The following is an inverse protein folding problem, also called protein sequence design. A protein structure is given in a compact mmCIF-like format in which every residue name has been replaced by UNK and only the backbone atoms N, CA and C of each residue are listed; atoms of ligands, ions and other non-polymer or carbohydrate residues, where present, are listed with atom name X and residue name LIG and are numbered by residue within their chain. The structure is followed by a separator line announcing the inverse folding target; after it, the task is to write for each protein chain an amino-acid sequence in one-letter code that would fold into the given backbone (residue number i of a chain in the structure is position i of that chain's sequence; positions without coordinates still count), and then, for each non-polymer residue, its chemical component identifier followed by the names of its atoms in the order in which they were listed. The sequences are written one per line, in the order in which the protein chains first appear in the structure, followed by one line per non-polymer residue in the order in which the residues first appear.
data_IF_428960035189
#
_entry.id   IF_428960035189
#
_cell.length_a   1.000
_cell.length_b   1.000
_cell.length_c   1.000
_cell.angle_alpha   90.00
_cell.angle_beta   90.00
_cell.angle_gamma   90.00
#
_symmetry.space_group_name_H-M   'P 1'
#
loop_
_entity.id
_entity.type
_entity.pdbx_description
1 polymer ?
#
# COMPACT_ATOMS: atom_id res chain seq x y z
N UNK A 1 -6.39 11.15 30.64
CA UNK A 1 -6.73 11.83 29.26
C UNK A 1 -5.56 12.27 28.51
N UNK A 2 -5.56 11.82 27.23
CA UNK A 2 -4.27 12.89 26.49
C UNK A 2 -4.50 14.28 26.37
N UNK A 3 -3.49 15.12 26.88
CA UNK A 3 -3.49 16.48 26.39
C UNK A 3 -2.31 16.89 25.56
N UNK A 4 -2.83 17.98 24.54
CA UNK A 4 -1.89 18.15 23.74
C UNK A 4 -0.57 18.94 24.34
N UNK A 5 0.66 18.63 24.23
CA UNK A 5 2.05 19.03 24.69
C UNK A 5 1.73 20.99 24.65
N UNK A 6 1.92 21.55 25.66
CA UNK A 6 1.64 22.76 25.06
C UNK A 6 3.10 23.52 24.58
N UNK A 7 3.78 22.80 24.87
CA UNK A 7 5.83 23.11 24.49
C UNK A 7 5.67 22.89 22.63
N UNK A 8 5.35 21.83 22.38
CA UNK A 8 5.39 21.66 21.11
C UNK A 8 3.55 21.39 20.38
N UNK A 9 2.92 21.83 20.98
CA UNK A 9 1.32 21.55 20.09
C UNK A 9 0.82 20.33 19.53
N UNK A 10 1.95 19.28 19.56
CA UNK A 10 1.39 17.91 19.20
C UNK A 10 2.48 17.61 17.75
N UNK A 11 3.47 18.81 17.95
CA UNK A 11 4.48 18.86 16.55
C UNK A 11 5.65 17.07 16.97
N UNK A 12 5.69 16.74 18.49
CA UNK A 12 6.83 16.19 18.72
C UNK A 12 7.78 16.77 18.19
N UNK A 13 8.45 17.68 18.36
CA UNK A 13 9.48 18.23 18.04
C UNK A 13 9.95 19.36 18.46
N UNK A 14 11.29 20.05 18.73
CA UNK A 14 11.79 20.56 19.16
C UNK A 14 11.60 22.38 18.52
N UNK A 15 10.69 23.39 19.63
CA UNK A 15 10.28 24.57 18.75
C UNK A 15 11.79 25.14 17.68
N UNK A 16 12.67 25.07 17.82
CA UNK A 16 14.03 25.41 17.17
C UNK A 16 14.13 24.81 15.56
N UNK A 17 13.39 23.55 15.54
CA UNK A 17 13.15 22.92 14.36
C UNK A 17 12.30 23.93 13.12
N UNK A 18 11.71 24.88 13.23
CA UNK A 18 10.71 25.60 12.76
C UNK A 18 11.73 26.60 11.85
N UNK A 19 12.99 27.11 12.52
CA UNK A 19 13.98 28.04 12.27
C UNK A 19 14.76 27.16 10.45
N UNK A 20 14.34 25.98 10.45
CA UNK A 20 15.25 25.57 9.18
C UNK A 20 13.77 25.03 7.95
N UNK A 21 13.89 25.74 7.03
CA UNK A 21 13.36 25.59 5.72
C UNK A 21 13.76 25.59 5.02
N UNK A 22 13.05 24.30 4.11
CA UNK A 22 13.13 24.09 3.06
C UNK A 22 12.12 24.40 1.69
N UNK A 23 12.60 24.89 0.54
CA UNK A 23 11.60 25.65 -0.17
C UNK A 23 10.33 26.12 0.73
N UNK A 24 10.78 27.51 1.66
CA UNK A 24 10.15 28.11 2.37
C UNK A 24 9.46 27.42 3.48
N UNK A 25 9.16 26.26 3.60
CA UNK A 25 8.19 25.17 4.66
C UNK A 25 9.08 24.84 5.47
N UNK A 26 9.01 24.74 7.09
CA UNK A 26 9.99 23.74 7.61
C UNK A 26 9.24 22.34 8.04
N UNK A 27 9.77 21.67 8.80
CA UNK A 27 9.44 20.40 8.81
C UNK A 27 7.77 19.78 9.60
N UNK A 28 7.74 20.99 10.09
CA UNK A 28 5.96 20.39 11.19
C UNK A 28 4.93 21.00 9.81
N UNK A 29 5.48 22.09 9.33
CA UNK A 29 4.16 22.30 8.29
C UNK A 29 4.49 21.11 7.29
N UNK A 30 5.67 20.54 6.60
CA UNK A 30 5.73 19.82 5.57
C UNK A 30 5.16 18.28 5.92
N UNK A 31 5.24 17.52 7.45
CA UNK A 31 5.09 16.25 7.44
C UNK A 31 2.94 16.36 8.23
N UNK A 32 2.99 17.65 8.37
CA UNK A 32 1.24 18.19 8.60
C UNK A 32 0.54 17.88 7.03
N UNK A 33 0.97 18.37 5.61
CA UNK A 33 0.44 18.14 4.79
C UNK A 33 0.14 16.50 4.64
N UNK A 34 -1.12 16.50 3.69
CA UNK A 34 -1.48 15.37 2.69
C UNK A 34 -0.19 14.63 2.21
N UNK A 35 0.09 13.30 1.95
CA UNK A 35 1.00 12.61 1.48
C UNK A 35 1.15 13.36 -0.23
N UNK A 36 0.05 12.92 -0.88
CA UNK A 36 -0.27 13.93 -2.42
C UNK A 36 0.50 15.15 -2.23
N UNK A 37 -0.13 16.14 -1.55
CA UNK A 37 0.34 17.79 -1.77
C UNK A 37 1.88 17.54 -1.19
N UNK A 38 2.36 16.80 -0.51
CA UNK A 38 3.80 16.79 -0.25
C UNK A 38 4.93 16.51 -0.84
N UNK A 39 4.23 15.24 -1.87
CA UNK A 39 4.84 14.14 -3.27
C UNK A 39 5.20 15.36 -4.35
N UNK A 40 3.91 16.30 -4.80
CA UNK A 40 3.53 17.63 -5.69
C UNK A 40 4.58 18.66 -4.91
N UNK A 41 5.25 18.98 -3.76
CA UNK A 41 5.96 19.85 -3.35
C UNK A 41 7.27 19.57 -3.70
N UNK A 42 7.77 17.82 -3.45
CA UNK A 42 9.37 17.24 -3.37
C UNK A 42 9.15 17.81 -5.01
N UNK A 43 8.17 17.61 -6.09
CA UNK A 43 7.96 17.19 -7.10
C UNK A 43 8.54 18.78 -7.89
N UNK A 44 8.29 19.94 -6.99
CA UNK A 44 8.35 21.15 -8.10
C UNK A 44 8.84 22.21 -6.39
N UNK A 45 9.96 20.96 -6.20
CA UNK A 45 10.96 21.77 -5.03
C UNK A 45 12.32 22.26 -6.37
N UNK A 46 12.43 23.86 -5.67
CA UNK A 46 14.08 24.13 -6.67
C UNK A 46 14.71 24.52 -5.25
N UNK A 47 15.94 24.27 -5.69
CA UNK A 47 17.28 24.70 -4.66
C UNK A 47 18.67 25.25 -5.74
N UNK A 48 19.19 25.68 -4.83
CA UNK A 48 20.35 26.01 -5.34
C UNK A 48 21.06 24.75 -6.12
N UNK A 49 22.25 24.85 -7.09
CA UNK A 49 22.69 24.06 -7.65
C UNK A 49 23.98 22.89 -6.97
N UNK A 50 24.66 23.75 -5.63
CA UNK A 50 24.88 23.48 -4.44
C UNK A 50 24.07 22.67 -3.81
N UNK A 51 22.89 22.99 -3.09
CA UNK A 51 22.11 22.21 -2.45
C UNK A 51 21.11 20.96 -3.33
N UNK A 52 21.10 21.26 -4.31
CA UNK A 52 20.79 20.39 -5.78
C UNK A 52 21.38 19.13 -5.23
N UNK A 53 23.35 19.15 -5.77
CA UNK A 53 24.02 17.97 -5.66
C UNK A 53 23.66 17.18 -4.49
N UNK A 54 24.20 18.65 -3.08
CA UNK A 54 24.46 17.88 -1.52
C UNK A 54 23.04 16.94 -1.59
N UNK A 55 21.70 17.10 -1.47
CA UNK A 55 20.50 16.59 -1.33
C UNK A 55 20.05 15.73 -2.38
N UNK A 56 20.83 15.61 -3.80
CA UNK A 56 20.19 14.79 -4.95
C UNK A 56 19.71 12.96 -4.51
N UNK A 57 20.91 12.39 -3.77
CA UNK A 57 20.07 11.15 -3.52
C UNK A 57 19.46 11.23 -2.27
N UNK A 58 19.01 12.23 -1.15
CA UNK A 58 18.03 12.42 -0.24
C UNK A 58 16.75 12.35 -1.03
N UNK A 59 16.71 13.31 -2.05
CA UNK A 59 15.46 13.74 -2.90
C UNK A 59 15.05 12.67 -3.67
N UNK A 60 16.05 11.63 -4.49
CA UNK A 60 15.45 10.94 -5.19
C UNK A 60 14.37 10.20 -3.86
N UNK A 61 15.47 9.51 -3.14
CA UNK A 61 15.05 8.43 -1.79
C UNK A 61 13.33 9.22 -1.17
N UNK A 62 13.09 10.22 -1.13
CA UNK A 62 12.08 10.91 -0.57
C UNK A 62 10.76 10.55 -1.61
N UNK A 63 11.42 11.36 -2.66
CA UNK A 63 10.15 11.28 -4.15
C UNK A 63 9.71 9.84 -4.12
N UNK A 64 10.66 8.21 -3.94
CA UNK A 64 10.18 7.24 -4.11
C UNK A 64 9.53 7.22 -3.29
N UNK A 65 9.92 6.58 -2.15
CA UNK A 65 9.01 6.39 -0.48
C UNK A 65 7.53 7.51 -0.67
N UNK A 66 7.84 8.64 -1.22
CA UNK A 66 6.34 9.41 -1.30
C UNK A 66 5.01 8.61 -2.65
N UNK A 67 6.18 8.52 -3.54
CA UNK A 67 5.47 7.65 -4.88
C UNK A 67 4.65 6.38 -4.08
N UNK A 68 5.37 5.50 -3.59
CA UNK A 68 4.93 4.12 -3.24
C UNK A 68 3.45 4.56 -2.29
N UNK A 69 3.52 5.69 -1.24
CA UNK A 69 2.44 5.86 -0.41
C UNK A 69 1.08 6.36 -1.12
N UNK A 70 1.48 7.08 -2.34
CA UNK A 70 0.48 7.44 -3.12
C UNK A 70 0.20 6.31 -3.92
N UNK A 71 0.90 5.54 -4.64
CA UNK A 71 0.47 4.34 -5.30
C UNK A 71 -0.57 2.97 -4.68
N UNK A 72 0.08 2.89 -3.16
CA UNK A 72 -0.87 1.86 -2.48
C UNK A 72 -2.13 2.77 -1.52
N UNK A 73 -2.36 4.07 -2.07
CA UNK A 73 -3.87 4.59 -2.12
C UNK A 73 -4.10 5.30 -0.58
N UNK A 74 -2.52 6.00 -0.07
CA UNK A 74 -2.26 6.72 1.10
C UNK A 74 -2.01 7.67 1.04
N UNK A 75 -2.14 8.87 -0.19
CA UNK A 75 -1.74 9.80 -0.52
C UNK A 75 -2.55 10.91 0.49
N UNK A 76 -3.84 10.29 0.89
CA UNK A 76 -4.49 11.27 1.89
C UNK A 76 -4.17 11.59 3.32
N UNK A 77 -3.49 10.65 3.93
CA UNK A 77 -2.86 10.45 4.61
C UNK A 77 -1.89 11.68 5.19
N UNK A 78 -1.66 11.83 6.62
CA UNK A 78 -0.13 13.08 6.93
C UNK A 78 0.96 12.18 7.57
N UNK A 79 2.56 12.53 7.27
CA UNK A 79 3.38 11.90 7.76
C UNK A 79 3.55 12.03 9.80
N UNK A 80 2.65 13.10 9.96
CA UNK A 80 2.56 13.52 11.71
C UNK A 80 1.52 12.42 12.22
N UNK A 81 0.84 11.77 11.39
CA UNK A 81 -0.27 10.54 12.62
C UNK A 81 0.08 9.59 12.81
N UNK A 82 -0.41 9.21 13.97
CA UNK A 82 -0.22 8.67 14.93
C UNK A 82 -0.53 7.16 14.44
N UNK A 83 0.15 6.08 14.89
CA UNK A 83 0.55 4.97 14.30
C UNK A 83 -0.91 4.18 15.00
N UNK A 84 -1.55 4.46 16.25
CA UNK A 84 -2.54 3.61 16.46
C UNK A 84 -4.11 4.40 16.12
N UNK A 85 -4.10 5.35 15.40
CA UNK A 85 -4.75 6.07 14.68
C UNK A 85 -5.14 5.24 13.64
N UNK A 86 -4.40 4.87 12.93
CA UNK A 86 -4.61 3.65 11.84
C UNK A 86 -4.97 2.54 11.27
N UNK A 87 -5.83 2.35 10.39
CA UNK A 87 -6.72 1.38 10.41
C UNK A 87 -6.17 0.19 10.12
N UNK A 88 -6.35 -1.52 10.21
CA UNK A 88 -5.62 -2.52 9.66
C UNK A 88 -5.27 -2.70 8.11
N UNK A 89 -5.93 -2.00 7.14
CA UNK A 89 -5.64 -1.84 5.54
C UNK A 89 -4.70 -0.45 5.10
N UNK A 90 -4.71 0.16 6.19
CA UNK A 90 -4.02 1.31 6.10
C UNK A 90 -2.48 0.62 6.98
N UNK A 91 -2.34 -0.18 7.69
CA UNK A 91 -1.23 -0.30 8.21
C UNK A 91 -0.69 -1.11 7.29
N UNK A 92 -1.22 -2.00 6.47
CA UNK A 92 -0.81 -3.56 5.57
C UNK A 92 -0.30 -2.25 4.31
N UNK A 93 -1.08 -1.32 3.72
CA UNK A 93 -0.40 -0.88 2.47
C UNK A 93 0.92 0.08 3.10
N UNK A 94 0.98 0.53 4.10
CA UNK A 94 2.27 1.21 4.79
C UNK A 94 3.30 0.51 4.90
N UNK A 95 3.25 -1.10 5.48
CA UNK A 95 4.63 -2.08 5.37
C UNK A 95 4.77 -2.58 3.45
N UNK A 96 3.21 -2.58 2.62
CA UNK A 96 3.42 -2.97 1.77
C UNK A 96 4.72 -1.49 0.79
N UNK A 97 4.28 -0.11 1.13
CA UNK A 97 5.29 1.44 0.62
C UNK A 97 6.35 1.08 1.12
N UNK A 98 6.70 0.23 2.49
CA UNK A 98 8.15 0.21 2.65
C UNK A 98 8.44 -1.17 2.57
N UNK A 99 8.60 -2.08 1.87
CA UNK A 99 8.89 -3.33 1.34
C UNK A 99 9.24 -2.80 -0.24
N UNK A 100 8.77 -2.13 -1.06
CA UNK A 100 9.19 -1.62 -2.13
C UNK A 100 10.50 -1.04 -2.27
N UNK A 101 10.83 0.05 -1.37
CA UNK A 101 11.94 0.92 -0.63
C UNK A 101 12.56 -0.30 -0.46
N UNK A 102 12.59 -1.45 0.04
CA UNK A 102 13.60 -1.88 0.50
C UNK A 102 14.62 -3.16 0.15
N UNK A 103 13.93 -3.19 -1.26
CA UNK A 103 14.53 -4.04 -2.13
C UNK A 103 14.92 -5.54 -2.00
N UNK A 104 13.90 -6.09 -1.01
CA UNK A 104 13.94 -7.54 -0.71
C UNK A 104 13.39 -8.37 -1.93
N UNK A 105 14.40 -9.42 -1.98
CA UNK A 105 13.77 -10.52 -2.95
C UNK A 105 13.70 -11.80 -2.19
N UNK A 106 13.13 -12.90 -2.48
CA UNK A 106 12.69 -13.60 -2.28
C UNK A 106 11.61 -14.43 -0.90
N UNK A 107 10.78 -12.85 -0.94
CA UNK A 107 10.20 -12.48 0.46
C UNK A 107 8.76 -12.98 -0.05
N UNK A 108 7.99 -13.96 1.55
CA UNK A 108 6.46 -13.83 1.18
C UNK A 108 6.02 -13.09 1.30
N UNK A 109 4.96 -12.14 1.12
CA UNK A 109 3.65 -11.35 1.11
C UNK A 109 2.49 -11.86 1.70
N UNK A 110 1.96 -11.80 2.58
CA UNK A 110 0.41 -12.27 3.08
C UNK A 110 -0.14 -10.86 3.52
N UNK A 111 -1.24 -11.05 2.62
CA UNK A 111 -2.38 -9.79 2.74
C UNK A 111 -3.77 -10.28 2.86
N UNK A 112 -4.04 -9.09 3.83
CA UNK A 112 -5.72 -9.78 4.19
C UNK A 112 -6.64 -8.61 3.62
N UNK A 113 -7.25 -8.84 2.61
CA UNK A 113 -8.19 -7.52 2.06
C UNK A 113 -7.20 -6.41 2.04
N UNK A 114 -6.41 -6.41 1.44
CA UNK A 114 -5.54 -4.74 0.91
C UNK A 114 -6.38 -3.54 0.38
N UNK A 115 -7.13 -4.05 0.05
CA UNK A 115 -8.36 -3.35 -1.04
C UNK A 115 -9.30 -2.66 -0.22
N UNK A 116 -9.66 -2.77 1.17
CA UNK A 116 -10.60 -2.78 1.53
C UNK A 116 -10.35 -0.67 2.51
N UNK A 117 -12.01 -0.74 1.66
CA UNK A 117 -11.82 1.13 1.81
C UNK A 117 -10.94 1.64 0.81
N UNK A 118 -10.41 1.14 -0.33
CA UNK A 118 -10.27 2.12 -1.22
C UNK A 118 -11.32 2.09 -2.97
N UNK A 119 -10.92 3.25 -3.81
CA UNK A 119 -11.85 3.62 -5.12
C UNK A 119 -11.57 2.29 -5.79
N UNK A 120 -11.95 2.27 -6.36
CA UNK A 120 -11.51 1.27 -7.88
C UNK A 120 -10.68 1.57 -8.60
N UNK A 121 -10.54 3.04 -8.62
CA UNK A 121 -9.47 3.59 -9.28
C UNK A 121 -8.03 3.41 -8.46
N UNK A 122 -8.17 3.48 -7.37
CA UNK A 122 -6.77 3.32 -6.54
C UNK A 122 -6.89 1.78 -6.35
N UNK A 123 -7.29 0.91 -6.62
CA UNK A 123 -6.85 -0.64 -6.69
C UNK A 123 -6.44 -1.15 -7.87
N UNK A 124 -6.67 -0.56 -8.55
CA UNK A 124 -5.64 -0.67 -10.14
C UNK A 124 -4.05 0.08 -9.38
N UNK A 125 -3.81 0.57 -8.62
CA UNK A 125 -2.74 1.51 -8.74
C UNK A 125 -2.18 0.60 -7.44
N UNK A 126 -2.78 0.01 -6.49
CA UNK A 126 -2.29 -0.90 -5.57
C UNK A 126 -1.94 -2.72 -6.45
N UNK A 127 -3.24 -3.38 -7.50
CA UNK A 127 -2.26 -4.19 -8.45
C UNK A 127 -1.26 -4.34 -9.17
N UNK A 128 -1.06 -2.83 -9.64
CA UNK A 128 0.13 -2.15 -9.94
C UNK A 128 1.57 -2.62 -8.90
N UNK A 129 0.97 -1.99 -7.62
CA UNK A 129 2.28 -1.99 -6.69
C UNK A 129 2.45 -4.11 -6.10
N UNK A 130 1.45 -4.31 -6.05
CA UNK A 130 1.41 -5.99 -6.05
C UNK A 130 2.41 -6.55 -6.96
N UNK A 131 2.16 -6.57 -8.55
CA UNK A 131 3.10 -6.64 -9.74
C UNK A 131 4.43 -6.35 -9.74
N UNK A 132 4.69 -5.48 -9.12
CA UNK A 132 5.46 -4.36 -9.12
C UNK A 132 6.89 -5.56 -8.23
N UNK A 133 6.10 -6.03 -6.56
CA UNK A 133 6.49 -6.73 -5.84
C UNK A 133 7.18 -7.94 -6.07
N UNK A 134 5.60 -8.92 -6.97
CA UNK A 134 6.16 -10.18 -7.53
C UNK A 134 7.72 -9.94 -8.50
N UNK A 135 8.03 -9.18 -9.69
CA UNK A 135 8.39 -8.53 -10.36
C UNK A 135 10.07 -8.61 -10.04
N UNK A 136 9.71 -8.00 -8.54
CA UNK A 136 11.34 -8.25 -7.42
C UNK A 136 11.68 -9.57 -7.32
N UNK A 137 10.79 -10.82 -7.58
CA UNK A 137 11.10 -12.26 -7.30
C UNK A 137 10.71 -12.42 -5.77
N UNK A 138 9.36 -11.65 -5.50
CA UNK A 138 8.68 -11.78 -4.15
C UNK A 138 7.43 -12.96 -4.40
N UNK A 139 7.26 -13.62 -3.53
CA UNK A 139 5.83 -14.55 -3.42
C UNK A 139 4.36 -13.66 -2.84
N UNK A 140 3.42 -13.10 -3.67
CA UNK A 140 2.71 -12.45 -3.07
C UNK A 140 1.33 -13.20 -3.06
N UNK A 141 0.76 -13.63 -1.77
CA UNK A 141 -0.66 -14.15 -1.13
C UNK A 141 -1.39 -13.11 -0.73
N UNK A 142 -2.31 -13.17 -0.99
CA UNK A 142 -3.22 -12.02 -1.00
C UNK A 142 -4.85 -13.06 -1.25
N UNK A 143 -5.56 -12.43 0.31
CA UNK A 143 -6.99 -13.02 0.50
C UNK A 143 -7.91 -11.81 0.49
N UNK A 144 -9.09 -12.04 -0.59
CA UNK A 144 -9.46 -11.03 -1.31
C UNK A 144 -10.91 -11.37 -1.82
N UNK A 145 -11.96 -10.30 -2.23
CA UNK A 145 -12.74 -10.81 -2.65
C UNK A 145 -13.43 -9.52 -3.61
N UNK A 146 -12.44 -8.86 -4.18
CA UNK A 146 -12.14 -7.54 -5.22
C UNK A 146 -12.01 -8.37 -6.78
N UNK A 147 -13.24 -8.08 -7.66
CA UNK A 147 -13.45 -8.71 -8.50
C UNK A 147 -11.90 -8.44 -9.60
N UNK A 148 -11.11 -7.10 -9.52
CA UNK A 148 -10.71 -7.03 -10.37
C UNK A 148 -8.61 -7.44 -9.76
N UNK A 149 -8.70 -8.10 -8.44
CA UNK A 149 -7.91 -7.81 -7.65
C UNK A 149 -7.43 -10.02 -8.33
N UNK A 150 -8.87 -10.37 -7.91
CA UNK A 150 -8.80 -11.55 -8.14
C UNK A 150 -8.71 -11.92 -10.00
N UNK A 151 -8.84 -11.00 -10.74
CA UNK A 151 -8.71 -11.10 -12.06
C UNK A 151 -6.64 -11.09 -12.54
N UNK A 152 -6.44 -10.25 -11.57
CA UNK A 152 -5.13 -9.83 -12.00
C UNK A 152 -3.82 -10.86 -11.27
N UNK A 153 -4.85 -11.81 -10.64
CA UNK A 153 -3.79 -12.83 -9.85
C UNK A 153 -3.65 -13.81 -10.68
N UNK A 154 -2.41 -14.58 -10.69
CA UNK A 154 -1.62 -15.32 -11.29
C UNK A 154 -2.39 -16.94 -11.33
N UNK A 155 -2.77 -16.89 -9.80
CA UNK A 155 -3.56 -18.12 -9.51
C UNK A 155 -4.13 -17.73 -8.32
N UNK A 156 -5.43 -18.49 -8.57
CA UNK A 156 -6.33 -18.41 -7.40
C UNK A 156 -6.90 -19.65 -6.79
N UNK A 157 -7.27 -19.78 -5.37
CA UNK A 157 -7.27 -20.62 -4.72
C UNK A 157 -8.58 -20.26 -3.83
N UNK A 158 -10.08 -20.88 -4.57
CA UNK A 158 -11.22 -20.48 -3.63
C UNK A 158 -11.88 -21.31 -2.86
N UNK A 159 -12.16 -20.71 -1.53
CA UNK A 159 -12.54 -21.74 -0.49
C UNK A 159 -13.92 -21.49 -0.31
N UNK A 160 -14.92 -22.43 0.15
CA UNK A 160 -16.35 -22.39 0.49
C UNK A 160 -16.78 -23.59 0.32
N UNK A 161 -17.58 -23.35 0.47
CA UNK A 161 -18.89 -22.57 0.55
C UNK A 161 -19.05 -22.15 1.43
N UNK A 162 -19.20 -22.99 2.53
CA UNK A 162 -19.48 -23.03 4.30
C UNK A 162 -18.65 -22.36 5.11
N UNK A 163 -18.39 -22.24 6.58
CA UNK A 163 -17.50 -21.66 7.30
C UNK A 163 -17.42 -22.15 8.41
N UNK A 164 -16.23 -22.26 9.46
CA UNK A 164 -16.23 -22.93 10.28
C UNK A 164 -16.07 -24.36 10.28
N UNK A 165 -16.69 -25.29 11.03
CA UNK A 165 -16.60 -26.78 11.36
C UNK A 165 -17.17 -27.70 10.04
N UNK A 166 -17.53 -27.00 9.17
CA UNK A 166 -18.36 -27.16 7.42
C UNK A 166 -17.51 -26.60 6.74
N UNK A 167 -16.92 -25.42 6.82
CA UNK A 167 -16.22 -25.17 5.35
C UNK A 167 -14.73 -25.16 5.39
N UNK A 168 -14.07 -24.81 4.25
CA UNK A 168 -12.44 -24.77 4.23
C UNK A 168 -12.25 -25.78 2.83
N UNK A 169 -13.30 -26.27 2.12
CA UNK A 169 -12.84 -27.16 1.09
C UNK A 169 -12.20 -25.97 0.08
N UNK A 170 -11.17 -26.63 -0.54
CA UNK A 170 -11.03 -25.62 -1.82
C UNK A 170 -12.23 -26.43 -2.78
N UNK A 171 -12.83 -25.20 -3.38
CA UNK A 171 -13.87 -25.76 -4.62
C UNK A 171 -13.38 -25.29 -6.28
N UNK A 172 -12.51 -24.01 -5.92
CA UNK A 172 -11.18 -23.56 -7.48
C UNK A 172 -9.67 -23.65 -6.72
N UNK A 173 -9.01 -24.42 -8.01
CA UNK A 173 -7.84 -24.08 -7.65
C UNK A 173 -6.80 -23.88 -9.10
N UNK A 174 -6.55 -22.63 -9.58
CA UNK A 174 -6.23 -22.79 -10.90
C UNK A 174 -5.98 -21.37 -10.98
N UNK A 175 -5.44 -20.78 -12.81
CA UNK A 175 -5.56 -19.43 -12.91
C UNK A 175 -6.55 -19.09 -13.23
N UNK A 176 -7.27 -17.60 -13.49
CA UNK A 176 -8.12 -16.93 -12.91
C UNK A 176 -8.86 -17.51 -14.66
N UNK A 177 -10.39 -17.61 -14.36
CA UNK A 177 -11.23 -17.86 -15.00
C UNK A 177 -11.39 -16.74 -16.43
N UNK A 178 -11.42 -17.03 -17.12
CA UNK A 178 -11.55 -15.83 -18.70
C UNK A 178 -12.60 -15.64 -18.78
N UNK A 179 -12.52 -13.95 -18.80
CA UNK A 179 -13.91 -13.40 -18.81
C UNK A 179 -15.06 -13.67 -19.77
N UNK A 180 -16.39 -14.40 -19.00
CA UNK A 180 -17.17 -15.34 -19.84
C UNK A 180 -17.67 -16.30 -19.33
N UNK A 181 -16.90 -16.78 -17.84
CA UNK A 181 -16.95 -18.01 -17.20
C UNK A 181 -17.34 -17.67 -15.78
N UNK A 182 -18.70 -17.88 -15.69
CA UNK A 182 -18.84 -18.12 -14.21
C UNK A 182 -18.03 -18.59 -12.91
N UNK A 183 -17.53 -18.02 -12.14
CA UNK A 183 -16.65 -18.57 -11.05
C UNK A 183 -17.66 -20.13 -10.64
N UNK A 184 -18.94 -20.14 -10.77
CA UNK A 184 -19.43 -20.97 -9.70
C UNK A 184 -20.01 -22.30 -10.62
N UNK A 185 -19.64 -22.10 -12.16
CA UNK A 185 -20.15 -23.32 -12.87
C UNK A 185 -19.10 -24.62 -13.19
N UNK A 186 -17.91 -24.34 -12.87
CA UNK A 186 -16.51 -24.80 -12.96
C UNK A 186 -16.76 -26.25 -12.09
N UNK A 187 -17.24 -25.78 -10.85
CA UNK A 187 -17.34 -26.80 -9.60
C UNK A 187 -18.27 -28.00 -9.96
N UNK A 188 -18.66 -28.03 -10.15
CA UNK A 188 -20.15 -29.45 -11.25
C UNK A 188 -19.42 -30.53 -12.15
N UNK A 189 -18.46 -29.94 -12.94
CA UNK A 189 -17.43 -30.51 -14.14
C UNK A 189 -16.57 -31.71 -13.14
N UNK A 190 -16.08 -31.21 -12.40
CA UNK A 190 -14.80 -32.24 -11.83
C UNK A 190 -15.25 -33.16 -11.21
N UNK A 191 -16.37 -32.97 -10.02
CA UNK A 191 -16.77 -34.02 -9.56
C UNK A 191 -17.19 -35.03 -10.27
N UNK A 192 -17.52 -35.49 -11.44
CA UNK A 192 -18.04 -36.38 -12.99
C UNK A 192 -16.81 -37.26 -13.31
N UNK A 193 -15.58 -37.10 -12.83
CA UNK A 193 -14.78 -38.21 -13.56
C UNK A 193 -13.62 -38.82 -12.46
N UNK A 194 -14.30 -39.27 -11.39
CA UNK A 194 -13.85 -40.23 -10.60
C UNK A 194 -14.37 -40.72 -9.75
N UNK A 195 -15.19 -42.09 -10.62
CA UNK A 195 -15.40 -43.55 -10.72
C UNK A 195 -14.86 -44.42 -11.06
#
# INVERSE_FOLDING_TARGET
GKTTCPACHGSRLKKEVEYVKVGGKNITELVAMPITELSEFFRKLRLSDHDAEVAKRLLVEIKSRLKFLVDVGLGYLTLNRLSNTLSGGESQRINLATSLGSSLVGSLYILDEPSIGLHSRDTQRLIHVLRELQKLGNTVVVVEHDEEIMRAADYIIDIGPDAGRLGGKIVYAGPPPRAGKDMGKEAEETSSHTL
#
